data_IF_507601860029
#
_entry.id   IF_507601860029
#
_cell.length_a   1.000
_cell.length_b   1.000
_cell.length_c   1.000
_cell.angle_alpha   90.00
_cell.angle_beta   90.00
_cell.angle_gamma   90.00
#
_symmetry.space_group_name_H-M   'P 1'
#
loop_
_entity.id
_entity.type
_entity.pdbx_description
1 polymer ?
#
# COMPACT_ATOMS: atom_id res chain seq x y z
N UNK A 1 25.61 -48.46 -41.40
CA UNK A 1 26.16 -49.99 -40.89
C UNK A 1 26.32 -49.95 -39.67
N UNK A 2 24.65 -50.45 -39.44
CA UNK A 2 24.39 -51.93 -38.91
C UNK A 2 24.48 -52.30 -37.31
N UNK A 3 23.80 -52.61 -36.28
CA UNK A 3 22.26 -53.51 -37.13
C UNK A 3 21.56 -53.27 -35.41
N UNK A 4 20.33 -53.62 -35.33
CA UNK A 4 19.67 -53.32 -34.65
C UNK A 4 19.26 -55.23 -34.70
N UNK A 5 18.68 -55.84 -34.04
CA UNK A 5 17.53 -55.45 -33.38
C UNK A 5 16.71 -56.47 -31.78
N UNK A 6 15.28 -56.16 -31.33
CA UNK A 6 14.61 -56.75 -31.57
C UNK A 6 13.55 -57.03 -29.75
N UNK A 7 12.62 -56.46 -29.55
CA UNK A 7 11.66 -56.79 -29.10
C UNK A 7 11.17 -57.63 -28.17
N UNK A 8 10.22 -57.47 -27.04
CA UNK A 8 9.38 -58.47 -26.74
C UNK A 8 8.05 -57.39 -25.54
N UNK A 9 6.92 -57.14 -26.24
CA UNK A 9 5.71 -57.38 -26.65
C UNK A 9 4.88 -58.13 -25.09
N UNK A 10 4.46 -57.30 -24.02
CA UNK A 10 2.87 -56.90 -24.04
C UNK A 10 1.90 -58.17 -23.74
N UNK A 11 1.40 -57.46 -22.71
CA UNK A 11 -0.51 -57.89 -22.22
C UNK A 11 -1.27 -56.89 -21.47
N UNK A 12 -2.22 -56.74 -22.09
CA UNK A 12 -3.27 -56.03 -21.65
C UNK A 12 -4.57 -57.14 -20.67
N UNK A 13 -5.27 -56.35 -20.05
CA UNK A 13 -6.50 -57.15 -19.37
C UNK A 13 -7.15 -56.74 -18.05
N UNK A 14 -7.81 -55.41 -18.12
CA UNK A 14 -9.32 -55.51 -18.32
C UNK A 14 -10.05 -55.64 -17.59
N UNK A 15 -10.62 -54.87 -17.22
CA UNK A 15 -12.27 -54.53 -16.48
C UNK A 15 -12.71 -55.45 -14.84
N UNK A 16 -13.50 -54.62 -14.12
CA UNK A 16 -14.48 -53.82 -13.68
C UNK A 16 -14.91 -54.09 -12.53
N UNK A 17 -15.80 -52.56 -12.29
CA UNK A 17 -17.13 -52.90 -11.32
C UNK A 17 -16.59 -52.93 -9.92
N UNK A 18 -17.23 -51.44 -9.03
CA UNK A 18 -17.68 -51.69 -7.84
C UNK A 18 -18.20 -50.17 -7.90
N UNK A 19 -19.98 -49.43 -8.21
CA UNK A 19 -20.63 -49.24 -7.06
C UNK A 19 -20.71 -48.26 -6.38
N UNK A 20 -20.84 -47.12 -6.64
CA UNK A 20 -21.88 -46.07 -5.61
C UNK A 20 -22.80 -45.80 -5.94
N UNK A 21 -23.99 -46.12 -5.38
CA UNK A 21 -25.49 -45.47 -5.16
C UNK A 21 -25.89 -44.50 -3.88
N UNK A 22 -26.17 -42.89 -4.79
CA UNK A 22 -26.88 -42.59 -3.64
C UNK A 22 -27.69 -41.67 -4.21
N UNK A 23 -29.16 -41.94 -4.66
CA UNK A 23 -30.31 -41.77 -4.65
C UNK A 23 -30.66 -40.33 -4.10
N UNK A 24 -31.30 -39.37 -4.74
CA UNK A 24 -32.39 -38.42 -5.03
C UNK A 24 -33.59 -38.95 -4.12
N UNK A 25 -33.53 -37.95 -3.52
CA UNK A 25 -35.58 -37.85 -2.96
C UNK A 25 -35.92 -36.28 -3.01
N UNK A 26 -36.13 -36.04 -3.38
CA UNK A 26 -37.78 -34.67 -3.34
C UNK A 26 -38.52 -35.29 -2.18
N UNK A 27 -39.05 -34.54 -1.47
CA UNK A 27 -40.41 -34.98 -1.11
C UNK A 27 -40.67 -33.76 0.30
N UNK A 28 -41.40 -32.53 -0.60
CA UNK A 28 -43.26 -32.84 0.08
C UNK A 28 -43.28 -31.60 1.44
N UNK A 29 -43.50 -30.32 1.44
CA UNK A 29 -44.40 -29.74 2.56
C UNK A 29 -45.32 -30.16 3.48
N UNK A 30 -45.58 -29.54 4.35
CA UNK A 30 -47.00 -29.47 4.45
C UNK A 30 -47.56 -27.99 5.22
N UNK A 31 -48.54 -27.96 4.68
CA UNK A 31 -49.93 -27.26 4.93
C UNK A 31 -49.74 -25.91 6.03
N UNK A 32 -50.17 -25.08 5.94
CA UNK A 32 -50.72 -24.17 6.84
C UNK A 32 -51.60 -24.78 7.87
N UNK A 33 -51.68 -24.26 8.88
CA UNK A 33 -53.01 -23.61 9.92
C UNK A 33 -53.93 -22.76 10.06
N UNK A 34 -54.79 -22.40 10.31
CA UNK A 34 -56.17 -21.22 10.07
C UNK A 34 -55.48 -20.06 11.57
N UNK A 35 -56.06 -18.77 11.21
CA UNK A 35 -56.53 -17.45 11.51
C UNK A 35 -56.74 -17.81 12.97
N UNK A 36 -56.54 -17.34 14.25
CA UNK A 36 -57.66 -16.87 15.38
C UNK A 36 -57.31 -15.01 15.32
N UNK A 37 -58.26 -14.66 14.94
CA UNK A 37 -58.45 -13.17 15.22
C UNK A 37 -58.89 -13.04 16.87
N UNK A 38 -58.15 -12.38 17.24
CA UNK A 38 -59.25 -11.62 18.61
C UNK A 38 -58.04 -10.25 18.47
N UNK A 39 -59.73 -9.93 18.29
CA UNK A 39 -59.35 -7.74 18.41
C UNK A 39 -59.35 -7.49 20.18
N UNK A 40 -59.13 -6.99 20.40
CA UNK A 40 -59.06 -6.02 22.32
C UNK A 40 -58.61 -5.04 22.17
N UNK A 41 -58.94 -3.87 22.16
CA UNK A 41 -58.54 -2.60 22.88
C UNK A 41 -57.21 -1.97 23.59
N UNK A 42 -57.45 -1.13 23.12
CA UNK A 42 -56.31 0.21 23.91
C UNK A 42 -56.74 0.24 25.61
N UNK A 43 -55.51 0.25 26.18
CA UNK A 43 -55.80 1.82 27.19
C UNK A 43 -54.83 3.13 26.60
N UNK A 44 -55.64 4.22 26.91
CA UNK A 44 -55.18 5.16 27.14
C UNK A 44 -53.53 5.51 27.81
N UNK A 45 -52.90 6.55 27.44
CA UNK A 45 -51.57 7.25 28.26
C UNK A 45 -52.24 8.33 28.54
N UNK A 46 -51.72 8.81 30.04
CA UNK A 46 -52.75 10.58 30.41
C UNK A 46 -51.28 11.48 29.64
N UNK A 47 -52.27 12.30 29.02
CA UNK A 47 -51.07 14.26 28.85
C UNK A 47 -51.02 14.24 30.46
N UNK A 48 -49.81 15.22 30.74
CA UNK A 48 -49.85 16.12 31.74
C UNK A 48 -48.86 17.28 31.07
N UNK A 49 -49.80 18.45 31.17
CA UNK A 49 -49.49 19.82 30.48
C UNK A 49 -48.60 20.37 31.39
N UNK A 50 -47.71 21.51 30.82
CA UNK A 50 -47.38 22.94 31.82
C UNK A 50 -45.78 22.96 31.84
N UNK A 51 -45.19 24.30 31.66
CA UNK A 51 -46.08 25.60 30.38
C UNK A 51 -44.66 25.88 30.82
N UNK A 52 -44.69 27.30 29.90
CA UNK A 52 -43.66 28.89 30.17
C UNK A 52 -42.30 28.75 29.67
N UNK A 53 -41.42 29.26 28.48
CA UNK A 53 -42.08 30.45 28.23
C UNK A 53 -41.16 31.00 27.18
N UNK A 54 -41.58 31.76 26.57
CA UNK A 54 -41.20 32.91 25.30
C UNK A 54 -39.91 33.45 25.60
N UNK A 55 -39.02 34.27 24.81
CA UNK A 55 -39.58 34.91 23.51
C UNK A 55 -38.09 34.98 22.60
N UNK A 56 -37.63 35.32 21.29
CA UNK A 56 -38.17 36.29 20.30
C UNK A 56 -37.29 36.44 18.66
N UNK A 57 -38.14 36.54 17.98
CA UNK A 57 -36.84 36.71 16.22
C UNK A 57 -37.42 38.03 16.36
N UNK A 58 -36.92 38.69 14.82
CA UNK A 58 -37.68 38.78 13.89
C UNK A 58 -36.94 38.75 12.56
N UNK A 59 -37.19 37.56 11.24
CA UNK A 59 -38.27 37.90 10.37
C UNK A 59 -37.56 39.02 9.20
N UNK A 60 -37.08 38.65 8.14
CA UNK A 60 -37.33 38.85 6.93
C UNK A 60 -38.10 37.86 6.16
N UNK A 61 -38.88 38.11 5.16
CA UNK A 61 -39.55 38.09 4.06
C UNK A 61 -38.97 36.77 3.41
N UNK A 62 -40.32 35.86 2.39
CA UNK A 62 -41.62 36.38 2.49
C UNK A 62 -42.07 35.90 0.82
N UNK A 63 -42.59 34.94 0.12
CA UNK A 63 -44.04 34.87 -0.52
C UNK A 63 -44.16 33.32 -1.24
N UNK A 64 -44.75 32.65 -0.76
CA UNK A 64 -45.43 31.24 -0.79
C UNK A 64 -46.65 31.32 -1.47
N UNK A 65 -47.25 31.23 -2.54
CA UNK A 65 -48.58 31.16 -3.07
C UNK A 65 -49.24 29.80 -2.86
N UNK A 66 -50.31 29.89 -2.35
CA UNK A 66 -51.07 28.71 -1.72
C UNK A 66 -51.54 28.00 -3.28
N UNK A 67 -51.74 26.45 -3.14
CA UNK A 67 -53.31 26.30 -3.43
C UNK A 67 -52.88 24.43 -2.88
N UNK A 68 -54.19 24.12 -2.78
CA UNK A 68 -54.70 22.25 -2.00
C UNK A 68 -55.46 21.55 -2.91
N UNK A 69 -55.01 20.52 -3.07
CA UNK A 69 -55.32 19.01 -3.38
C UNK A 69 -56.04 18.73 -4.42
N UNK A 70 -55.89 17.70 -4.61
CA UNK A 70 -56.12 16.52 -5.49
C UNK A 70 -55.98 15.27 -5.67
N UNK A 71 -57.06 14.26 -5.51
CA UNK A 71 -56.46 12.96 -5.33
C UNK A 71 -56.91 12.21 -6.88
N UNK A 72 -55.58 12.16 -7.65
CA UNK A 72 -55.68 10.34 -8.22
C UNK A 72 -54.91 9.28 -8.26
N UNK A 73 -55.15 8.42 -8.12
CA UNK A 73 -54.13 7.47 -8.12
C UNK A 73 -54.04 7.37 -9.72
N UNK A 74 -52.47 7.10 -9.96
CA UNK A 74 -51.76 6.04 -10.57
C UNK A 74 -50.22 5.84 -10.30
N UNK A 75 -50.24 4.39 -10.48
CA UNK A 75 -48.54 3.92 -10.61
C UNK A 75 -47.13 4.91 -10.03
N UNK A 76 -46.47 3.60 -9.53
CA UNK A 76 -45.49 3.45 -9.48
C UNK A 76 -44.37 3.89 -10.80
N UNK A 77 -43.47 4.55 -10.48
CA UNK A 77 -42.15 3.95 -11.39
C UNK A 77 -41.20 4.17 -10.02
N UNK A 78 -40.32 2.89 -9.71
CA UNK A 78 -39.33 3.27 -9.10
C UNK A 78 -38.19 4.18 -9.04
N UNK A 79 -38.15 4.94 -8.12
CA UNK A 79 -36.94 5.96 -7.85
C UNK A 79 -35.95 5.32 -7.76
N UNK A 80 -35.55 4.97 -8.92
CA UNK A 80 -33.74 4.40 -8.61
C UNK A 80 -32.82 6.07 -8.36
N UNK A 81 -32.69 6.40 -7.03
CA UNK A 81 -32.01 7.48 -6.76
C UNK A 81 -30.79 7.44 -7.39
N UNK A 82 -30.74 8.92 -8.08
CA UNK A 82 -29.39 8.85 -8.55
C UNK A 82 -29.02 9.66 -7.99
N UNK A 83 -27.83 8.72 -7.10
CA UNK A 83 -26.85 8.79 -6.18
C UNK A 83 -25.61 9.67 -7.17
N UNK A 84 -25.61 10.74 -7.02
CA UNK A 84 -24.52 11.59 -7.44
C UNK A 84 -23.22 10.94 -6.91
N UNK A 85 -22.49 10.48 -7.41
CA UNK A 85 -20.98 9.52 -7.53
C UNK A 85 -20.21 10.95 -7.09
N UNK A 86 -20.43 11.34 -5.94
CA UNK A 86 -19.13 11.99 -4.80
C UNK A 86 -17.65 11.49 -5.47
N UNK A 87 -16.71 11.86 -5.66
CA UNK A 87 -15.46 11.89 -6.39
C UNK A 87 -14.81 11.12 -4.91
N UNK A 88 -15.68 10.17 -4.26
CA UNK A 88 -14.86 9.12 -3.01
C UNK A 88 -14.07 7.90 -3.34
N UNK A 89 -12.91 8.38 -3.29
CA UNK A 89 -11.98 6.35 -3.29
C UNK A 89 -12.70 5.55 -2.93
N UNK A 90 -13.32 6.20 -1.46
CA UNK A 90 -14.31 4.88 -0.65
C UNK A 90 -15.48 4.57 -1.15
N UNK A 91 -15.64 3.03 -1.17
CA UNK A 91 -17.17 3.18 -1.72
C UNK A 91 -18.27 3.35 -0.84
N UNK A 92 -19.34 2.95 -1.71
CA UNK A 92 -20.64 3.69 -0.74
C UNK A 92 -20.60 3.48 0.93
N UNK A 93 -21.15 4.05 1.45
CA UNK A 93 -21.43 3.70 3.16
C UNK A 93 -22.06 2.19 3.13
N UNK A 94 -21.54 1.36 3.66
CA UNK A 94 -22.62 -0.21 3.50
C UNK A 94 -24.17 -0.18 4.18
N UNK A 95 -24.74 -0.50 3.69
CA UNK A 95 -25.93 -0.38 4.53
C UNK A 95 -25.94 -1.58 5.64
N UNK A 96 -26.01 -1.13 6.84
CA UNK A 96 -26.36 -1.24 8.17
C UNK A 96 -26.82 -2.33 7.99
N UNK A 97 -28.11 -2.16 7.87
CA UNK A 97 -29.52 -3.21 7.64
C UNK A 97 -29.12 -4.44 6.94
N UNK A 98 -29.96 -5.21 7.06
CA UNK A 98 -29.52 -6.78 6.84
C UNK A 98 -30.71 -7.25 6.43
N UNK A 99 -31.81 -7.14 5.79
CA UNK A 99 -32.88 -7.83 5.88
C UNK A 99 -33.92 -6.94 6.59
N UNK A 100 -34.96 -7.45 7.07
CA UNK A 100 -35.98 -7.42 7.52
C UNK A 100 -35.92 -6.82 9.46
N UNK A 101 -34.61 -7.29 9.74
CA UNK A 101 -34.52 -7.69 11.31
C UNK A 101 -32.93 -7.58 11.81
N UNK A 102 -32.48 -7.81 11.05
CA UNK A 102 -30.82 -7.57 11.28
C UNK A 102 -30.26 -6.41 11.23
N UNK A 103 -29.41 -5.96 11.74
CA UNK A 103 -28.47 -4.62 11.98
C UNK A 103 -27.15 -5.05 12.37
N UNK A 104 -25.84 -3.76 11.91
CA UNK A 104 -24.58 -4.31 12.30
C UNK A 104 -25.37 -2.79 13.74
N UNK A 105 -24.78 -2.83 14.93
CA UNK A 105 -25.01 -2.15 16.08
C UNK A 105 -23.49 -1.20 15.81
N UNK A 106 -24.32 0.07 15.79
CA UNK A 106 -23.37 1.41 15.70
C UNK A 106 -22.74 1.58 17.38
N UNK A 107 -21.62 0.11 17.40
CA UNK A 107 -20.75 0.62 18.69
C UNK A 107 -19.81 2.39 18.17
N UNK A 108 -20.33 3.28 19.42
CA UNK A 108 -19.03 4.51 19.23
C UNK A 108 -17.96 3.79 19.26
N UNK A 109 -17.08 2.39 19.82
CA UNK A 109 -16.01 2.28 20.14
C UNK A 109 -15.23 1.88 19.33
N UNK A 110 -16.06 1.22 17.96
CA UNK A 110 -15.98 -0.19 17.03
C UNK A 110 -15.44 1.25 15.93
N UNK A 111 -16.29 2.47 15.40
CA UNK A 111 -16.43 3.90 14.49
C UNK A 111 -14.72 3.81 14.55
N UNK A 112 -13.98 3.44 13.51
CA UNK A 112 -12.81 4.12 13.39
C UNK A 112 -12.83 5.22 12.13
N UNK A 113 -12.27 6.50 12.88
CA UNK A 113 -12.60 8.14 11.82
C UNK A 113 -11.29 8.25 11.06
N UNK A 114 -11.14 7.35 9.36
CA UNK A 114 -10.25 7.46 8.77
C UNK A 114 -10.53 8.25 7.67
N UNK A 115 -9.93 9.23 7.81
CA UNK A 115 -9.60 10.50 6.62
C UNK A 115 -9.58 9.84 5.46
N UNK A 116 -10.50 10.39 4.62
CA UNK A 116 -10.68 10.53 3.14
C UNK A 116 -9.16 10.34 2.29
N UNK A 117 -8.62 9.29 1.86
CA UNK A 117 -7.03 9.52 1.47
C UNK A 117 -6.95 10.68 0.17
N UNK A 118 -8.62 10.42 -0.35
CA UNK A 118 -8.55 11.24 -2.34
C UNK A 118 -8.99 12.66 -1.52
N UNK A 119 -9.17 13.12 -0.01
CA UNK A 119 -9.40 14.75 0.59
C UNK A 119 -8.12 15.32 0.76
N UNK A 120 -7.24 14.70 1.13
CA UNK A 120 -5.68 14.72 1.84
C UNK A 120 -5.14 16.43 1.40
N UNK A 121 -4.65 17.39 1.99
CA UNK A 121 -4.60 18.81 1.24
C UNK A 121 -3.34 19.06 2.22
N UNK A 122 -1.95 19.42 1.43
CA UNK A 122 -1.12 19.87 2.22
C UNK A 122 -1.27 21.23 2.54
N UNK A 123 -0.97 21.59 4.31
CA UNK A 123 -1.08 22.70 4.94
C UNK A 123 -0.09 23.13 5.39
N UNK A 124 0.33 24.57 5.02
CA UNK A 124 1.65 25.05 6.18
C UNK A 124 1.39 25.73 7.51
N UNK A 125 1.83 25.53 8.75
CA UNK A 125 1.53 26.09 9.68
C UNK A 125 2.19 27.44 10.04
N UNK A 126 3.47 27.50 9.51
CA UNK A 126 4.44 28.70 9.39
C UNK A 126 5.03 28.30 7.91
N UNK A 127 4.82 29.39 7.09
CA UNK A 127 6.13 29.06 5.94
C UNK A 127 7.39 28.28 6.15
N UNK A 128 7.62 27.25 5.10
CA UNK A 128 8.89 26.46 5.14
C UNK A 128 9.58 27.63 4.83
N UNK A 129 11.09 27.39 5.54
CA UNK A 129 12.16 27.84 5.45
C UNK A 129 13.43 27.41 5.00
N UNK A 130 13.59 25.21 5.69
CA UNK A 130 14.57 24.47 5.28
C UNK A 130 14.10 23.26 4.32
N UNK A 131 14.66 23.61 3.01
CA UNK A 131 14.36 23.24 2.17
C UNK A 131 15.60 21.99 2.04
N UNK A 132 15.44 20.38 2.14
CA UNK A 132 16.43 19.34 1.72
C UNK A 132 16.29 19.43 0.22
N UNK A 133 17.65 18.90 -0.40
CA UNK A 133 17.25 19.19 -2.05
C UNK A 133 18.30 17.77 -2.05
N UNK A 134 17.87 16.39 -2.88
CA UNK A 134 17.92 15.45 -2.66
C UNK A 134 18.17 15.10 -4.26
N UNK A 135 19.84 14.71 -4.76
CA UNK A 135 19.94 14.55 -6.35
C UNK A 135 20.23 12.61 -6.50
N UNK A 136 19.96 12.27 -7.36
CA UNK A 136 20.55 10.92 -7.99
C UNK A 136 22.12 11.42 -7.73
N UNK A 137 23.01 10.47 -7.40
CA UNK A 137 24.30 11.06 -7.47
C UNK A 137 24.88 9.99 -8.70
N UNK A 138 26.17 10.47 -8.98
CA UNK A 138 26.74 10.03 -10.31
C UNK A 138 25.64 10.33 -11.87
N UNK A 139 24.75 10.99 -11.93
CA UNK A 139 24.20 11.19 -12.75
C UNK A 139 24.04 12.76 -13.08
N UNK A 140 25.18 12.97 -14.22
CA UNK A 140 25.47 14.09 -14.87
C UNK A 140 24.19 15.16 -15.07
N UNK A 141 23.48 14.18 -16.15
CA UNK A 141 21.85 14.88 -16.60
C UNK A 141 21.36 16.34 -15.43
N UNK A 142 21.75 15.39 -14.18
CA UNK A 142 21.12 16.02 -12.86
C UNK A 142 22.04 17.35 -12.63
N UNK A 143 23.21 17.59 -13.06
CA UNK A 143 24.22 18.52 -12.53
C UNK A 143 23.10 19.81 -12.62
N UNK A 144 23.19 20.57 -13.72
CA UNK A 144 22.27 21.43 -14.60
C UNK A 144 20.87 21.71 -13.65
N UNK A 145 19.82 20.61 -13.81
CA UNK A 145 19.29 21.20 -12.94
C UNK A 145 19.48 21.46 -11.28
N UNK A 146 19.93 21.09 -11.01
CA UNK A 146 20.31 20.85 -9.42
C UNK A 146 20.81 22.40 -9.31
N UNK A 147 22.07 22.66 -9.80
CA UNK A 147 22.40 24.27 -9.85
C UNK A 147 21.21 25.33 -9.63
N UNK A 148 20.18 24.95 -10.60
CA UNK A 148 19.56 25.74 -11.40
C UNK A 148 17.98 26.25 -10.23
N UNK A 149 17.70 24.86 -9.48
CA UNK A 149 16.81 24.66 -8.10
C UNK A 149 17.60 25.23 -6.75
N UNK A 150 19.01 24.71 -6.73
CA UNK A 150 19.54 25.71 -5.98
C UNK A 150 19.97 27.48 -5.75
N UNK A 151 20.07 27.75 -6.60
CA UNK A 151 19.74 29.27 -7.30
C UNK A 151 18.59 29.76 -6.40
N UNK A 152 17.05 29.30 -7.30
CA UNK A 152 16.16 29.28 -7.39
C UNK A 152 15.54 29.69 -5.95
N UNK A 153 16.48 28.61 -4.65
CA UNK A 153 15.66 28.43 -3.64
C UNK A 153 16.58 29.20 -3.08
N UNK A 154 17.99 29.52 -2.82
CA UNK A 154 18.78 30.44 -2.05
C UNK A 154 18.84 31.75 -2.69
N UNK A 155 18.60 32.50 -3.79
CA UNK A 155 18.49 33.66 -4.27
C UNK A 155 17.21 34.11 -4.58
N UNK A 156 16.07 33.27 -5.11
CA UNK A 156 14.78 34.12 -5.29
C UNK A 156 14.30 33.70 -4.14
N UNK A 157 14.45 32.53 -3.31
CA UNK A 157 13.16 32.52 -2.09
C UNK A 157 13.70 32.75 -1.00
N UNK A 158 15.08 32.91 -0.77
CA UNK A 158 15.66 33.31 0.42
C UNK A 158 15.86 32.15 1.23
N UNK A 159 16.07 30.67 1.03
CA UNK A 159 15.77 29.80 1.51
C UNK A 159 16.97 29.12 2.30
N UNK A 160 16.79 28.20 3.25
CA UNK A 160 18.07 27.38 3.73
C UNK A 160 18.09 26.30 3.41
N UNK A 161 18.90 26.10 2.52
CA UNK A 161 19.17 24.79 1.37
C UNK A 161 20.04 23.91 2.22
N UNK A 162 19.74 22.26 2.69
CA UNK A 162 19.97 21.64 2.58
C UNK A 162 20.95 20.28 1.78
N UNK A 163 21.67 19.51 2.18
CA UNK A 163 22.45 18.74 1.12
C UNK A 163 23.12 18.09 1.75
N UNK A 164 23.31 16.73 1.11
CA UNK A 164 24.32 15.98 1.15
C UNK A 164 25.69 16.60 1.28
N UNK A 165 26.87 16.26 2.25
CA UNK A 165 28.53 16.61 1.84
C UNK A 165 29.16 15.83 0.84
N UNK A 166 28.70 14.74 0.32
CA UNK A 166 28.94 13.94 -0.67
C UNK A 166 28.66 15.16 -2.51
N UNK A 167 27.70 15.34 -1.82
CA UNK A 167 26.96 15.89 -3.31
C UNK A 167 27.99 17.40 -3.84
N UNK A 168 28.05 17.64 -2.37
CA UNK A 168 28.96 19.50 -2.47
C UNK A 168 30.77 19.13 -2.98
N UNK A 169 30.95 17.83 -2.75
CA UNK A 169 32.29 17.31 -2.51
C UNK A 169 32.29 17.04 -3.95
N UNK A 170 31.45 17.06 -4.62
CA UNK A 170 31.47 16.22 -6.38
C UNK A 170 32.55 17.35 -7.38
N UNK A 171 33.53 16.72 -7.32
CA UNK A 171 34.21 17.36 -8.54
C UNK A 171 33.90 18.23 -10.04
N UNK A 172 32.59 17.48 -9.85
CA UNK A 172 32.30 18.50 -11.49
C UNK A 172 31.35 19.86 -10.84
N UNK A 173 30.90 19.54 -9.82
CA UNK A 173 30.35 21.06 -9.11
C UNK A 173 31.01 21.71 -8.75
N UNK A 174 32.53 21.64 -8.18
CA UNK A 174 33.67 22.58 -7.30
C UNK A 174 34.22 23.10 -8.54
N UNK A 175 34.38 22.42 -9.92
CA UNK A 175 34.51 23.02 -11.09
C UNK A 175 34.46 24.17 -11.37
N UNK A 176 32.88 24.35 -10.84
CA UNK A 176 32.10 25.43 -11.82
C UNK A 176 31.89 26.60 -10.81
N UNK A 177 32.71 27.85 -11.27
CA UNK A 177 33.16 28.83 -10.44
C UNK A 177 31.78 29.90 -10.17
N UNK A 178 30.63 29.81 -11.31
CA UNK A 178 29.15 30.21 -11.42
C UNK A 178 28.35 29.88 -9.96
N UNK A 179 28.85 28.70 -9.44
CA UNK A 179 27.98 27.27 -8.37
C UNK A 179 28.51 27.94 -7.33
N UNK A 180 30.40 28.23 -7.28
CA UNK A 180 31.04 28.37 -5.83
C UNK A 180 30.56 29.01 -4.76
N UNK A 181 29.88 30.56 -5.50
CA UNK A 181 28.96 31.33 -4.51
C UNK A 181 28.02 31.13 -3.92
N UNK A 182 27.31 29.92 -4.31
CA UNK A 182 26.13 29.40 -3.81
C UNK A 182 26.41 28.23 -2.96
N UNK A 183 27.63 27.34 -3.01
CA UNK A 183 28.00 26.48 -2.42
C UNK A 183 28.40 26.93 -0.78
N UNK A 184 29.00 27.61 -0.81
CA UNK A 184 29.01 28.62 0.23
C UNK A 184 28.13 28.49 1.41
N UNK A 185 26.73 29.15 0.61
CA UNK A 185 25.64 29.09 1.23
C UNK A 185 25.08 28.22 1.73
N UNK A 186 25.06 26.85 1.16
CA UNK A 186 24.37 25.42 1.05
C UNK A 186 24.78 24.83 2.79
N UNK A 187 23.65 24.81 3.51
CA UNK A 187 23.80 23.89 4.43
C UNK A 187 24.49 21.98 4.57
N UNK A 188 25.13 21.96 5.38
CA UNK A 188 25.57 20.55 4.30
C UNK A 188 25.38 19.81 5.65
N UNK A 189 25.26 17.96 5.45
CA UNK A 189 24.92 17.28 6.41
C UNK A 189 25.61 16.05 5.53
N UNK A 190 26.38 14.84 7.15
CA UNK A 190 27.26 13.67 6.67
C UNK A 190 25.94 12.68 6.94
N UNK A 191 25.55 12.28 6.21
CA UNK A 191 24.75 10.70 6.40
C UNK A 191 25.68 9.92 7.62
N UNK A 192 24.49 9.24 8.24
CA UNK A 192 24.98 8.70 9.38
C UNK A 192 25.34 8.95 10.90
N UNK A 193 25.38 10.74 10.75
CA UNK A 193 26.05 11.37 11.82
C UNK A 193 25.57 12.51 12.17
N UNK A 194 24.91 13.11 11.48
CA UNK A 194 24.25 14.31 11.56
C UNK A 194 23.13 14.47 11.28
N UNK A 195 22.17 14.46 12.79
CA UNK A 195 20.48 14.25 12.80
C UNK A 195 20.26 15.79 11.83
N UNK A 196 19.59 15.21 11.02
CA UNK A 196 18.16 16.27 10.25
C UNK A 196 16.96 16.32 9.99
N UNK A 197 16.48 15.48 11.08
CA UNK A 197 15.45 14.83 10.92
C UNK A 197 14.50 16.37 11.90
N UNK A 198 14.50 17.13 12.71
CA UNK A 198 13.53 18.39 13.13
C UNK A 198 14.32 19.18 12.44
N UNK A 199 15.13 19.23 11.19
CA UNK A 199 15.22 20.96 10.93
C UNK A 199 15.17 20.97 9.40
N UNK A 200 14.08 19.94 8.57
CA UNK A 200 13.85 19.93 7.28
C UNK A 200 12.15 20.61 7.41
N UNK A 201 12.11 21.35 6.42
CA UNK A 201 10.38 21.74 6.23
C UNK A 201 9.60 21.14 4.98
N UNK A 202 10.69 20.48 3.95
CA UNK A 202 10.43 20.57 3.01
C UNK A 202 11.48 19.71 2.46
N UNK A 203 11.18 18.70 1.59
CA UNK A 203 11.92 17.77 0.63
C UNK A 203 12.02 17.88 -0.99
N UNK A 204 12.87 17.87 -1.37
CA UNK A 204 12.83 18.12 -3.31
C UNK A 204 13.94 17.06 -3.21
N UNK A 205 13.14 16.19 -3.92
CA UNK A 205 13.87 15.23 -4.84
C UNK A 205 13.88 15.10 -6.56
N UNK A 206 15.55 15.02 -7.01
CA UNK A 206 15.98 15.50 -8.53
C UNK A 206 16.36 14.18 -8.93
N UNK A 207 15.33 12.98 -9.42
CA UNK A 207 16.25 11.97 -10.11
C UNK A 207 14.85 10.60 -10.24
N UNK A 208 15.14 9.78 -10.21
CA UNK A 208 14.01 8.61 -9.93
C UNK A 208 13.98 8.47 -8.59
N UNK A 209 12.80 6.77 -8.26
CA UNK A 209 12.33 6.81 -7.19
C UNK A 209 13.44 5.95 -6.38
N UNK A 210 14.48 5.74 -6.36
CA UNK A 210 16.03 6.45 -5.62
C UNK A 210 16.13 7.20 -4.80
N UNK A 211 15.63 8.14 -4.58
CA UNK A 211 15.60 9.20 -4.30
C UNK A 211 14.53 9.59 -2.87
N UNK A 212 13.68 9.23 -3.10
CA UNK A 212 12.56 8.80 -2.49
C UNK A 212 12.72 7.67 -1.24
N UNK A 213 13.17 6.70 -1.71
CA UNK A 213 13.57 5.81 -0.91
C UNK A 213 14.80 6.14 -0.20
N UNK A 214 15.60 7.11 -0.50
CA UNK A 214 16.44 8.06 0.59
C UNK A 214 16.04 8.83 1.38
N UNK A 215 15.70 9.61 0.87
CA UNK A 215 14.31 10.31 1.82
C UNK A 215 13.83 9.60 2.83
N UNK A 216 13.65 8.42 2.37
CA UNK A 216 12.34 7.97 3.68
C UNK A 216 13.67 7.42 4.58
N UNK A 217 14.75 6.66 4.19
CA UNK A 217 15.58 6.35 5.28
C UNK A 217 16.55 7.33 5.76
N UNK A 218 16.39 8.62 5.37
CA UNK A 218 17.00 9.91 6.33
C UNK A 218 16.35 9.66 7.65
N UNK A 219 14.50 10.14 7.28
CA UNK A 219 13.77 10.32 8.54
C UNK A 219 12.71 8.91 8.69
N UNK A 220 13.22 8.44 9.94
CA UNK A 220 12.68 7.71 10.58
C UNK A 220 11.53 7.59 12.05
N UNK A 221 11.25 8.71 11.72
CA UNK A 221 10.31 9.59 12.58
C UNK A 221 8.81 9.93 11.61
N UNK A 222 8.37 11.22 11.57
CA UNK A 222 7.30 12.06 11.18
C UNK A 222 8.46 12.60 9.97
N UNK A 223 7.62 12.50 8.58
CA UNK A 223 8.64 12.72 7.04
C UNK A 223 8.07 14.12 7.01
N UNK A 224 8.85 15.27 6.53
CA UNK A 224 8.36 16.13 6.02
C UNK A 224 7.91 16.15 4.49
N UNK A 225 7.17 17.16 4.08
CA UNK A 225 6.71 16.78 2.64
C UNK A 225 7.23 16.79 1.53
N UNK A 226 7.07 15.67 0.59
CA UNK A 226 8.41 15.47 -0.13
C UNK A 226 7.59 15.88 -1.81
N UNK A 227 8.31 16.72 -2.68
CA UNK A 227 8.10 16.87 -4.12
C UNK A 227 9.19 16.55 -4.75
N UNK A 228 9.19 15.41 -5.44
CA UNK A 228 9.70 14.64 -6.65
C UNK A 228 9.88 14.70 -8.34
N UNK A 229 11.02 15.29 -8.94
CA UNK A 229 11.20 15.48 -9.74
C UNK A 229 11.72 14.96 -10.77
N UNK A 230 10.96 14.12 -12.02
CA UNK A 230 11.82 13.19 -12.85
C UNK A 230 12.12 14.16 -14.00
N UNK A 231 13.59 13.55 -14.56
CA UNK A 231 14.82 14.77 -16.23
C UNK A 231 14.44 13.39 -16.51
N UNK A 232 14.30 12.55 -16.90
CA UNK A 232 14.54 11.48 -18.01
C UNK A 232 13.43 10.57 -18.01
N UNK A 233 14.07 8.77 -17.32
CA UNK A 233 13.29 7.93 -17.47
C UNK A 233 11.94 8.61 -15.65
N UNK A 234 10.82 8.03 -16.45
CA UNK A 234 9.71 8.09 -14.99
C UNK A 234 10.18 7.09 -14.47
N UNK A 235 9.78 7.72 -12.78
CA UNK A 235 9.45 6.70 -11.78
C UNK A 235 7.69 6.67 -11.49
N UNK A 236 7.80 6.00 -10.67
CA UNK A 236 6.37 5.61 -10.05
C UNK A 236 6.12 6.57 -9.22
N UNK A 237 7.25 7.10 -8.31
CA UNK A 237 7.20 8.02 -7.27
C UNK A 237 7.94 9.68 -7.80
N UNK A 238 7.94 9.89 -8.67
CA UNK A 238 8.36 11.70 -9.25
C UNK A 238 7.42 12.10 -10.43
N UNK A 239 6.23 12.48 -9.99
CA UNK A 239 5.20 13.10 -10.27
C UNK A 239 5.71 14.36 -11.56
N UNK A 240 6.40 15.11 -10.60
CA UNK A 240 6.73 16.45 -11.91
C UNK A 240 8.13 16.27 -13.11
N UNK A 241 7.56 17.05 -13.63
CA UNK A 241 8.44 17.35 -14.92
C UNK A 241 9.76 18.52 -14.20
N UNK A 242 10.65 18.44 -14.23
CA UNK A 242 11.72 19.63 -14.01
C UNK A 242 11.60 21.17 -15.07
N UNK A 243 10.68 20.89 -16.28
CA UNK A 243 10.97 22.08 -16.51
C UNK A 243 9.84 22.81 -16.19
N UNK A 244 8.91 22.72 -15.53
CA UNK A 244 7.91 23.26 -14.85
C UNK A 244 8.16 23.88 -13.39
N UNK A 245 9.66 23.33 -12.73
CA UNK A 245 9.99 23.34 -11.39
C UNK A 245 9.52 24.89 -10.33
N UNK A 246 9.81 25.94 -11.14
CA UNK A 246 9.72 27.22 -10.84
C UNK A 246 8.35 27.62 -10.39
N UNK A 247 7.40 27.49 -11.39
CA UNK A 247 5.43 27.54 -11.10
C UNK A 247 4.90 26.56 -10.15
N UNK A 248 6.03 25.19 -9.95
CA UNK A 248 5.00 23.76 -9.06
C UNK A 248 5.69 24.38 -7.75
N UNK A 249 6.97 24.69 -7.56
CA UNK A 249 7.30 25.00 -6.41
C UNK A 249 6.80 26.24 -5.27
N UNK A 250 6.13 27.17 -6.37
CA UNK A 250 5.62 28.40 -5.81
C UNK A 250 4.04 27.89 -5.31
N UNK A 251 3.81 26.56 -6.07
CA UNK A 251 2.24 26.18 -5.97
C UNK A 251 2.10 25.59 -4.49
N UNK A 252 2.90 24.85 -3.91
CA UNK A 252 3.38 24.14 -3.17
C UNK A 252 3.98 25.11 -1.60
N UNK A 253 4.42 26.38 -1.87
CA UNK A 253 4.50 27.32 -0.91
C UNK A 253 3.10 28.00 -0.88
N UNK A 254 2.27 28.37 -1.62
CA UNK A 254 1.07 28.67 -1.30
C UNK A 254 -0.01 27.87 -0.67
N UNK A 255 0.45 26.39 -0.62
CA UNK A 255 -0.25 25.46 0.19
C UNK A 255 -1.59 25.06 -0.73
N UNK A 256 -2.28 24.10 -0.30
CA UNK A 256 -3.24 23.81 -0.59
C UNK A 256 -3.14 22.44 -1.59
N UNK A 257 -1.99 22.15 -1.79
CA UNK A 257 -1.67 21.19 -2.91
C UNK A 257 -1.75 19.49 -2.34
N UNK A 258 -2.03 18.78 -3.48
CA UNK A 258 -2.35 17.55 -3.16
C UNK A 258 -1.49 16.31 -2.44
N UNK A 259 -1.88 16.02 -1.46
CA UNK A 259 -0.77 15.11 -0.89
C UNK A 259 -1.39 13.29 -1.14
N UNK A 260 -0.25 12.30 -1.57
CA UNK A 260 -0.68 10.89 -1.10
C UNK A 260 0.05 10.61 0.20
N UNK A 261 -0.18 10.19 1.01
CA UNK A 261 0.44 9.32 2.46
C UNK A 261 0.91 8.06 2.10
N UNK A 262 1.74 7.62 1.74
CA UNK A 262 2.52 6.62 1.40
C UNK A 262 2.90 5.42 2.85
N UNK A 263 2.54 4.91 2.90
CA UNK A 263 2.45 3.82 3.99
C UNK A 263 3.91 3.35 3.90
N UNK A 264 4.65 3.36 5.33
CA UNK A 264 5.74 2.60 5.86
C UNK A 264 5.94 0.99 6.14
N UNK A 265 6.12 0.36 6.16
CA UNK A 265 6.38 -0.62 7.05
C UNK A 265 7.03 -0.19 8.39
N UNK A 266 7.03 -0.85 9.72
CA UNK A 266 7.67 -0.66 10.67
C UNK A 266 8.46 -1.37 11.49
N UNK A 267 9.59 -2.00 11.04
CA UNK A 267 10.52 -3.13 10.87
C UNK A 267 11.15 -3.19 12.58
N UNK A 268 10.64 -4.47 12.94
CA UNK A 268 12.04 -4.55 14.71
C UNK A 268 12.80 -5.97 13.88
N UNK A 269 13.65 -6.00 14.09
CA UNK A 269 14.62 -7.07 14.06
C UNK A 269 15.56 -7.84 15.73
N UNK A 270 14.41 -8.65 16.23
CA UNK A 270 14.44 -8.82 17.47
C UNK A 270 15.65 -10.30 17.35
N UNK A 271 16.66 -10.35 17.64
CA UNK A 271 17.68 -11.11 18.09
C UNK A 271 17.82 -12.36 19.32
N UNK A 272 16.93 -13.94 19.24
CA UNK A 272 17.10 -14.36 20.01
C UNK A 272 17.59 -14.78 21.16
N UNK A 273 18.21 -14.34 22.40
CA UNK A 273 18.94 -14.96 23.51
C UNK A 273 19.09 -16.41 23.13
N UNK A 274 20.27 -16.56 22.94
CA UNK A 274 20.95 -18.48 22.93
C UNK A 274 20.96 -18.27 24.31
N UNK A 275 19.98 -18.96 24.93
CA UNK A 275 20.08 -19.91 26.05
C UNK A 275 20.77 -21.20 25.81
N UNK A 276 22.39 -21.03 25.95
CA UNK A 276 22.87 -22.26 25.83
C UNK A 276 22.83 -23.40 27.16
N UNK A 277 21.98 -23.21 26.74
CA UNK A 277 21.11 -25.17 27.44
C UNK A 277 22.10 -25.82 27.36
N UNK A 278 23.27 -25.96 27.84
CA UNK A 278 23.93 -27.09 27.75
C UNK A 278 23.71 -27.42 29.05
N UNK A 279 22.48 -28.32 29.49
CA UNK A 279 22.17 -29.00 30.59
C UNK A 279 20.98 -29.55 30.46
N UNK A 280 20.09 -30.55 30.48
CA UNK A 280 19.20 -31.40 30.46
C UNK A 280 18.75 -32.41 29.92
N UNK A 281 19.59 -33.38 29.75
CA UNK A 281 19.11 -34.52 28.81
C UNK A 281 18.55 -35.23 30.46
N UNK A 282 17.62 -35.30 30.87
CA UNK A 282 17.15 -35.90 31.77
C UNK A 282 15.92 -36.59 31.71
N UNK A 283 15.59 -37.92 30.67
CA UNK A 283 14.59 -38.36 30.62
C UNK A 283 13.23 -38.89 31.69
N UNK A 284 12.34 -37.70 30.45
CA UNK A 284 10.62 -38.31 31.23
C UNK A 284 9.98 -39.18 29.68
N UNK A 285 9.92 -40.58 30.00
CA UNK A 285 8.67 -40.98 29.30
C UNK A 285 6.91 -40.34 29.92
N UNK A 286 6.75 -40.04 28.69
CA UNK A 286 5.23 -39.68 28.70
C UNK A 286 4.98 -38.53 28.21
N UNK A 287 4.07 -39.21 26.73
CA UNK A 287 3.38 -38.20 25.69
C UNK A 287 2.17 -37.31 26.03
N UNK A 288 2.02 -36.13 25.95
CA UNK A 288 1.49 -35.05 25.82
C UNK A 288 2.61 -33.89 25.52
N UNK A 289 2.51 -33.89 24.06
CA UNK A 289 3.03 -32.05 23.79
C UNK A 289 2.71 -31.06 23.89
N UNK A 290 3.10 -30.39 24.82
CA UNK A 290 3.04 -28.89 25.29
C UNK A 290 2.52 -28.19 24.18
N UNK A 291 1.74 -27.45 23.79
CA UNK A 291 1.69 -26.18 22.99
C UNK A 291 2.59 -25.27 23.82
N UNK A 292 3.71 -25.36 23.03
CA UNK A 292 4.81 -24.20 23.18
C UNK A 292 4.04 -22.82 22.92
N UNK A 293 3.04 -22.15 23.47
CA UNK A 293 2.93 -20.40 23.44
C UNK A 293 4.51 -19.65 23.92
N UNK A 294 5.33 -19.85 22.62
CA UNK A 294 6.84 -18.86 22.31
C UNK A 294 6.34 -17.71 23.14
N UNK A 295 6.47 -17.59 24.67
CA UNK A 295 6.54 -16.29 25.56
C UNK A 295 7.86 -15.54 24.79
N UNK A 296 7.83 -14.77 23.70
CA UNK A 296 8.76 -14.04 22.78
C UNK A 296 8.97 -13.05 23.26
N UNK A 297 8.44 -12.58 24.92
CA UNK A 297 9.04 -11.07 25.22
C UNK A 297 10.41 -11.32 25.76
N UNK A 298 11.51 -12.21 25.95
CA UNK A 298 13.16 -11.86 26.23
C UNK A 298 13.90 -11.76 25.18
N UNK A 299 13.38 -11.07 24.09
CA UNK A 299 14.85 -11.37 22.88
C UNK A 299 14.55 -9.59 22.80
N UNK A 300 16.06 -9.42 22.53
CA UNK A 300 16.69 -7.72 22.23
C UNK A 300 16.48 -7.38 21.05
N UNK A 301 15.92 -6.40 21.26
CA UNK A 301 15.56 -5.88 19.97
C UNK A 301 17.04 -4.69 19.57
N UNK A 302 17.38 -5.23 18.55
CA UNK A 302 18.82 -5.10 17.80
C UNK A 302 18.29 -3.77 16.48
N UNK A 303 17.17 -3.79 16.02
CA UNK A 303 17.59 -2.79 14.97
C UNK A 303 16.10 -2.57 15.07
N UNK A 304 15.69 -1.28 14.43
CA UNK A 304 13.76 -0.72 14.24
C UNK A 304 14.46 -0.02 12.72
N UNK A 305 13.52 -0.15 11.82
CA UNK A 305 13.70 1.12 11.07
C UNK A 305 12.60 1.43 10.13
N UNK A 306 12.10 1.91 9.55
CA UNK A 306 11.11 2.71 8.32
C UNK A 306 11.52 2.07 6.98
N UNK A 307 10.49 1.54 6.11
CA UNK A 307 10.64 1.10 5.10
C UNK A 307 9.27 1.49 4.09
N UNK A 308 9.70 1.69 3.14
CA UNK A 308 8.97 2.45 2.21
C UNK A 308 8.47 1.49 1.50
N UNK A 309 9.36 0.68 0.41
CA UNK A 309 9.17 -0.18 -0.47
C UNK A 309 8.75 -1.81 -0.20
N UNK A 310 9.75 -2.35 0.41
CA UNK A 310 9.49 -3.47 1.11
C UNK A 310 10.88 -3.87 1.88
N UNK A 311 10.50 -4.92 2.74
CA UNK A 311 11.23 -5.92 3.58
C UNK A 311 11.31 -7.19 2.60
N UNK A 312 12.97 -7.62 2.18
CA UNK A 312 13.27 -8.94 1.52
C UNK A 312 13.92 -9.37 2.78
N UNK A 313 13.18 -11.06 2.80
CA UNK A 313 13.90 -11.99 3.26
C UNK A 313 14.22 -13.05 2.29
N UNK A 314 15.83 -13.49 2.36
CA UNK A 314 16.58 -14.24 0.75
C UNK A 314 17.03 -15.39 1.57
N UNK A 315 17.57 -16.06 0.86
CA UNK A 315 18.54 -17.48 1.44
C UNK A 315 20.10 -16.73 1.27
N UNK A 316 20.09 -15.73 0.94
CA UNK A 316 22.01 -15.29 0.71
C UNK A 316 22.44 -16.14 -0.08
N UNK A 317 24.22 -16.01 0.06
CA UNK A 317 24.89 -16.71 -0.62
C UNK A 317 24.25 -18.30 -0.46
N UNK A 318 23.90 -18.82 0.16
CA UNK A 318 23.61 -20.38 -0.02
C UNK A 318 22.92 -20.86 -1.28
N UNK A 319 23.47 -22.10 -1.35
CA UNK A 319 23.00 -23.15 -2.39
C UNK A 319 22.00 -23.68 -2.30
N UNK A 320 21.21 -23.73 -0.79
CA UNK A 320 19.85 -24.21 -0.72
C UNK A 320 18.70 -23.44 -0.61
N UNK A 321 17.56 -23.83 -0.81
CA UNK A 321 16.56 -23.28 -0.91
C UNK A 321 16.09 -22.77 1.01
N UNK A 322 15.98 -20.92 1.00
CA UNK A 322 15.28 -20.84 2.18
C UNK A 322 14.39 -21.54 3.06
N UNK A 323 14.10 -21.84 4.51
CA UNK A 323 13.22 -21.97 4.93
C UNK A 323 12.90 -21.11 6.09
N UNK A 324 11.63 -20.21 5.46
CA UNK A 324 11.54 -19.47 6.59
C UNK A 324 9.87 -19.53 6.93
N UNK A 325 9.56 -19.31 8.16
CA UNK A 325 8.14 -19.63 8.41
C UNK A 325 7.79 -18.50 8.76
N UNK A 326 6.34 -18.00 8.00
CA UNK A 326 5.90 -16.88 7.88
C UNK A 326 4.41 -16.70 9.24
N UNK A 327 4.42 -15.94 9.67
CA UNK A 327 3.37 -15.91 10.94
C UNK A 327 2.40 -14.80 10.51
N UNK A 328 1.35 -14.39 10.73
CA UNK A 328 0.34 -13.72 10.94
C UNK A 328 -0.67 -13.51 12.05
N UNK A 329 -0.81 -12.66 13.13
CA UNK A 329 -1.07 -12.13 14.30
C UNK A 329 -1.04 -13.63 15.24
N UNK A 330 0.49 -13.78 15.29
CA UNK A 330 0.65 -14.90 15.90
C UNK A 330 0.52 -16.13 15.72
N UNK A 331 -0.16 -16.48 14.53
CA UNK A 331 -0.51 -17.96 13.80
C UNK A 331 0.21 -18.25 12.73
N UNK A 332 0.94 -19.13 12.68
CA UNK A 332 1.61 -19.76 11.08
C UNK A 332 0.91 -19.89 10.11
N UNK A 333 1.20 -19.22 8.76
CA UNK A 333 0.62 -19.38 7.85
C UNK A 333 1.25 -20.50 7.07
N UNK A 334 2.25 -20.27 6.95
CA UNK A 334 2.77 -21.36 5.65
C UNK A 334 4.34 -21.03 5.92
N UNK A 335 5.00 -22.25 5.72
CA UNK A 335 6.82 -21.85 5.87
C UNK A 335 7.35 -21.81 4.52
N UNK A 336 7.76 -20.56 3.92
CA UNK A 336 8.45 -20.47 2.53
C UNK A 336 9.41 -21.39 2.05
N UNK A 337 9.30 -22.00 1.42
CA UNK A 337 10.75 -22.53 0.87
C UNK A 337 10.59 -22.28 -0.85
N UNK A 338 12.00 -21.27 -0.68
CA UNK A 338 12.20 -20.76 -2.17
C UNK A 338 13.73 -20.03 -2.06
N UNK A 339 13.32 -19.03 -3.01
CA UNK A 339 14.85 -17.99 -3.20
C UNK A 339 14.51 -16.86 -1.76
N UNK A 340 13.01 -16.73 -1.27
CA UNK A 340 13.30 -16.15 -0.44
C UNK A 340 11.02 -15.27 0.17
N UNK A 341 11.17 -14.41 0.61
CA UNK A 341 10.16 -13.62 0.94
C UNK A 341 10.37 -11.84 0.48
N UNK A 342 9.28 -11.48 0.34
CA UNK A 342 9.22 -9.78 0.10
C UNK A 342 7.82 -9.79 0.54
N UNK A 343 7.86 -8.78 2.08
CA UNK A 343 6.95 -8.24 2.36
C UNK A 343 6.79 -6.42 2.44
N UNK A 344 6.30 -6.16 1.45
CA UNK A 344 5.94 -4.92 0.80
C UNK A 344 4.76 -3.74 0.79
N UNK A 345 4.96 -2.59 0.80
CA UNK A 345 3.86 -1.56 0.88
C UNK A 345 3.33 -1.84 -0.10
N UNK A 346 1.93 -1.12 -0.86
CA UNK A 346 1.19 -0.89 -1.86
C UNK A 346 2.29 -0.06 -2.34
N UNK A 347 3.52 1.24 -1.71
CA UNK A 347 3.96 1.83 -3.06
C UNK A 347 4.92 0.81 -3.49
N UNK A 348 5.77 -0.06 -2.84
CA UNK A 348 6.50 -1.08 -3.05
C UNK A 348 5.70 -2.18 -4.08
N UNK A 349 4.86 -1.92 -4.80
CA UNK A 349 4.33 -3.07 -5.20
C UNK A 349 4.90 -3.11 -6.94
N UNK A 350 5.46 -1.64 -7.19
CA UNK A 350 5.93 -1.40 -8.62
C UNK A 350 7.01 -1.50 -8.44
N UNK A 351 7.82 -1.97 -7.38
CA UNK A 351 9.38 -2.24 -7.03
C UNK A 351 9.78 -3.78 -7.35
N UNK A 352 10.47 -3.95 -6.23
CA UNK A 352 11.02 -5.59 -6.53
C UNK A 352 9.65 -7.03 -6.28
N UNK A 353 9.02 -6.29 -5.70
CA UNK A 353 7.87 -7.24 -5.21
C UNK A 353 6.95 -7.13 -6.76
N UNK A 354 6.73 -6.11 -7.74
CA UNK A 354 6.68 -6.82 -9.44
C UNK A 354 7.10 -7.62 -9.85
N UNK A 355 8.69 -7.52 -10.22
CA UNK A 355 9.24 -8.69 -10.13
C UNK A 355 9.36 -9.85 -9.57
N UNK A 356 8.82 -9.82 -9.08
CA UNK A 356 8.19 -11.37 -8.30
C UNK A 356 6.52 -12.08 -8.78
N UNK A 357 6.26 -11.19 -9.43
CA UNK A 357 4.64 -11.31 -9.76
C UNK A 357 3.97 -10.64 -8.98
N UNK A 358 4.20 -9.93 -8.13
CA UNK A 358 3.32 -9.39 -7.17
C UNK A 358 2.12 -8.51 -8.34
N UNK A 359 0.83 -7.76 -7.83
CA UNK A 359 -0.28 -7.25 -8.32
C UNK A 359 0.42 -6.00 -7.77
N UNK A 360 -0.08 -4.64 -9.12
CA UNK A 360 0.27 -3.25 -8.84
C UNK A 360 -0.86 -2.75 -7.87
N UNK A 361 -0.89 -1.94 -6.75
CA UNK A 361 -1.86 -1.75 -6.00
C UNK A 361 -1.65 -0.45 -5.65
N UNK A 362 -2.69 0.11 -5.91
CA UNK A 362 -2.35 1.99 -5.48
C UNK A 362 -2.72 2.68 -4.60
N UNK A 363 -1.62 3.21 -4.12
CA UNK A 363 -0.84 3.70 -2.68
C UNK A 363 -1.91 4.27 -1.36
N UNK A 364 -2.91 4.48 -2.22
CA UNK A 364 -4.60 4.65 -1.26
C UNK A 364 -5.12 3.21 -0.60
N UNK A 365 -4.84 1.98 -0.96
CA UNK A 365 -5.21 1.04 -0.70
C UNK A 365 -4.64 0.52 0.82
N UNK A 366 -4.99 0.28 1.57
CA UNK A 366 -4.62 -0.13 3.08
C UNK A 366 -4.24 -1.19 3.10
N UNK A 367 -3.05 -1.93 2.48
CA UNK A 367 -2.86 -3.14 2.71
C UNK A 367 -1.16 -3.03 2.93
N UNK A 368 -1.03 -4.25 3.79
CA UNK A 368 0.46 -4.73 3.76
C UNK A 368 0.69 -6.21 2.02
N UNK A 369 1.35 -6.66 1.53
CA UNK A 369 1.40 -7.74 0.51
C UNK A 369 2.67 -8.54 1.17
N UNK A 370 2.43 -10.00 0.91
CA UNK A 370 3.30 -10.83 0.74
C UNK A 370 3.77 -11.38 -0.68
N UNK A 371 4.77 -11.92 -0.71
CA UNK A 371 5.32 -12.16 -2.57
C UNK A 371 6.59 -13.32 -1.82
N UNK A 372 6.19 -14.62 -2.31
CA UNK A 372 7.28 -15.56 -2.58
C UNK A 372 8.47 -15.34 -3.59
N UNK A 373 9.44 -15.61 -3.18
CA UNK A 373 10.26 -15.04 -4.66
C UNK A 373 11.03 -16.67 -5.27
N UNK A 374 10.52 -16.82 -6.04
CA UNK A 374 10.84 -18.13 -6.79
C UNK A 374 10.69 -19.43 -5.79
N UNK A 375 9.50 -19.52 -5.29
CA UNK A 375 8.91 -20.79 -4.35
C UNK A 375 8.95 -21.84 -4.72
N UNK A 376 9.38 -23.04 -4.31
CA UNK A 376 9.04 -24.31 -4.75
C UNK A 376 7.78 -24.69 -4.67
N UNK A 377 7.04 -24.27 -3.88
CA UNK A 377 5.52 -24.78 -3.97
C UNK A 377 4.69 -23.98 -5.14
N UNK A 378 4.38 -24.60 -6.02
CA UNK A 378 3.80 -23.97 -7.23
C UNK A 378 1.80 -23.35 -6.68
N UNK A 379 1.45 -23.38 -5.97
CA UNK A 379 0.46 -22.99 -4.92
C UNK A 379 0.77 -21.74 -4.49
N UNK A 380 1.92 -21.47 -4.16
CA UNK A 380 2.19 -20.12 -3.46
C UNK A 380 2.15 -19.11 -4.36
N UNK A 381 1.24 -18.00 -4.19
CA UNK A 381 0.86 -17.19 -4.54
C UNK A 381 1.09 -15.63 -4.11
N UNK A 382 1.62 -14.94 -4.46
CA UNK A 382 1.28 -13.46 -3.45
C UNK A 382 -0.14 -13.28 -2.99
N UNK A 383 -0.12 -13.02 -1.49
CA UNK A 383 -1.02 -12.21 -0.60
C UNK A 383 -1.36 -10.82 -0.38
N UNK A 384 -2.46 -10.40 -0.43
CA UNK A 384 -2.50 -9.22 0.55
C UNK A 384 -3.28 -9.38 1.48
N UNK A 385 -3.00 -8.84 2.67
CA UNK A 385 -3.51 -8.93 3.97
C UNK A 385 -3.81 -7.23 4.44
N UNK A 386 -4.84 -6.89 5.26
CA UNK A 386 -5.06 -5.67 5.74
C UNK A 386 -3.63 -5.10 6.78
N UNK A 387 -3.96 -3.69 6.70
CA UNK A 387 -2.65 -2.78 7.19
C UNK A 387 -2.66 -3.33 8.66
N UNK A 388 -3.29 -3.58 9.15
CA UNK A 388 -3.85 -3.71 10.67
C UNK A 388 -2.91 -4.90 10.80
N UNK A 389 -2.53 -6.13 10.27
CA UNK A 389 -2.10 -7.11 10.71
C UNK A 389 -0.90 -6.85 11.31
N UNK A 390 -0.30 -7.61 12.02
CA UNK A 390 1.33 -7.54 12.57
C UNK A 390 1.32 -9.12 12.13
N UNK A 391 2.67 -9.02 10.96
CA UNK A 391 3.35 -10.27 10.09
C UNK A 391 4.52 -9.96 10.87
N UNK A 392 4.65 -11.37 11.36
CA UNK A 392 6.48 -12.18 12.14
C UNK A 392 6.50 -13.47 11.10
N UNK A 393 8.26 -12.82 10.67
CA UNK A 393 9.02 -13.83 10.16
C UNK A 393 10.02 -14.12 10.85
N UNK A 394 10.46 -16.00 10.97
CA UNK A 394 11.41 -16.84 11.30
C UNK A 394 12.50 -17.41 10.94
N UNK A 395 13.30 -18.02 10.99
CA UNK A 395 13.79 -19.48 10.44
C UNK A 395 13.16 -20.27 10.88
N UNK A 396 12.45 -21.33 9.76
CA UNK A 396 12.01 -22.47 10.50
C UNK A 396 12.65 -23.18 11.07
N UNK A 397 12.43 -24.38 11.91
CA UNK A 397 13.41 -25.36 12.69
C UNK A 397 14.37 -26.06 12.41
N UNK A 398 13.49 -26.13 11.09
CA UNK A 398 14.08 -27.18 10.29
C UNK A 398 14.95 -27.01 8.96
N UNK A 399 15.43 -25.62 9.11
CA UNK A 399 15.74 -24.42 8.04
C UNK A 399 18.09 -25.01 8.75
N UNK A 400 18.77 -25.50 7.21
CA UNK A 400 19.79 -25.79 7.33
C UNK A 400 20.20 -24.53 7.34
N UNK A 401 20.49 -23.38 6.67
CA UNK A 401 21.09 -22.55 6.53
C UNK A 401 20.57 -21.00 7.01
N UNK A 402 21.35 -19.72 7.64
CA UNK A 402 20.54 -18.51 8.15
C UNK A 402 20.23 -17.85 6.29
N UNK A 403 19.30 -16.82 6.72
CA UNK A 403 18.85 -16.39 6.07
C UNK A 403 18.90 -15.20 5.60
N UNK A 404 18.78 -14.10 5.11
CA UNK A 404 19.40 -12.45 5.03
C UNK A 404 18.14 -11.67 4.78
N UNK A 405 18.16 -10.79 5.40
CA UNK A 405 17.10 -9.51 5.33
C UNK A 405 17.89 -8.12 4.92
N UNK A 406 16.69 -7.27 4.19
CA UNK A 406 17.26 -5.62 3.53
C UNK A 406 15.88 -5.16 3.62
N UNK A 407 16.28 -3.92 3.60
CA UNK A 407 15.20 -2.92 4.10
C UNK A 407 15.24 -1.77 2.51
N UNK A 408 14.29 -1.62 1.87
CA UNK A 408 14.04 -1.13 0.50
C UNK A 408 15.54 -1.20 0.20
N UNK A 409 15.95 -2.24 -0.24
CA UNK A 409 17.53 -2.96 -0.77
C UNK A 409 18.81 -2.38 -0.13
N UNK A 410 18.74 -1.53 1.17
CA UNK A 410 19.74 -1.80 2.02
C UNK A 410 19.83 -2.27 3.41
N UNK A 411 21.08 -2.09 4.01
CA UNK A 411 21.03 -2.84 5.24
C UNK A 411 20.94 -4.19 5.80
N UNK A 412 21.69 -4.58 4.93
CA UNK A 412 21.52 -6.26 4.92
C UNK A 412 21.99 -6.57 6.07
N UNK A 413 21.27 -7.58 6.46
CA UNK A 413 22.18 -8.34 7.93
C UNK A 413 21.64 -10.11 7.85
N UNK A 414 21.90 -10.78 8.09
CA UNK A 414 22.06 -12.03 8.40
C UNK A 414 20.91 -12.29 9.52
N UNK A 415 20.50 -13.64 9.44
CA UNK A 415 19.36 -14.17 10.28
C UNK A 415 19.67 -15.29 10.80
N UNK A 416 19.65 -15.54 11.87
CA UNK A 416 20.08 -16.91 12.56
C UNK A 416 18.75 -17.96 13.12
N UNK A 417 18.98 -18.51 13.42
CA UNK A 417 17.38 -19.33 14.31
C UNK A 417 17.74 -19.13 15.45
N UNK A 418 16.31 -18.47 15.84
CA UNK A 418 15.65 -17.85 16.97
C UNK A 418 15.53 -16.46 17.18
N UNK A 419 16.26 -15.87 15.96
CA UNK A 419 15.83 -14.85 15.58
C UNK A 419 14.64 -14.40 14.76
N UNK A 420 13.90 -13.38 14.72
CA UNK A 420 12.65 -12.76 14.52
C UNK A 420 12.64 -11.34 13.84
N UNK A 421 11.98 -11.37 12.93
CA UNK A 421 11.65 -9.97 12.14
C UNK A 421 10.41 -9.61 12.46
N UNK A 422 9.86 -9.17 13.11
CA UNK A 422 8.55 -8.08 13.37
C UNK A 422 7.91 -7.14 12.24
N UNK A 423 7.32 -7.05 11.79
CA UNK A 423 6.60 -6.39 10.57
C UNK A 423 5.31 -5.49 10.53
N UNK A 424 4.82 -4.22 10.60
CA UNK A 424 3.78 -3.83 11.27
C UNK A 424 3.59 -2.66 10.11
N UNK A 425 2.20 -1.98 9.80
CA UNK A 425 2.62 -0.46 9.09
C UNK A 425 2.95 0.41 10.01
N UNK A 426 3.61 0.97 9.98
CA UNK A 426 4.13 2.32 10.21
C UNK A 426 3.14 3.31 10.54
N UNK A 427 2.70 3.93 11.52
CA UNK A 427 2.45 5.24 12.18
C UNK A 427 2.56 6.90 11.49
N UNK A 428 4.00 6.37 10.65
CA UNK A 428 4.81 7.43 10.11
C UNK A 428 4.73 7.58 8.43
N UNK A 429 3.59 7.80 8.14
CA UNK A 429 4.09 7.63 6.11
C UNK A 429 4.52 8.83 5.81
N UNK A 430 4.93 8.55 4.19
CA UNK A 430 5.84 9.40 3.54
C UNK A 430 4.19 10.69 3.16
N UNK A 431 4.35 11.44 3.09
CA UNK A 431 3.66 12.63 2.18
C UNK A 431 4.56 12.57 0.95
N UNK A 432 3.78 12.46 0.32
CA UNK A 432 3.94 12.50 -1.33
C UNK A 432 3.30 13.80 -1.96
N UNK A 433 3.86 14.95 -2.48
CA UNK A 433 3.11 15.74 -3.46
C UNK A 433 2.48 15.47 -4.70
N UNK A 434 1.37 15.46 -4.92
CA UNK A 434 0.74 15.17 -6.37
C UNK A 434 0.98 16.64 -7.40
N UNK A 435 1.13 16.33 -8.27
CA UNK A 435 1.47 17.45 -9.37
C UNK A 435 -0.29 17.32 -9.66
N UNK A 436 -0.87 16.59 -9.91
CA UNK A 436 -2.53 16.58 -10.30
C UNK A 436 -3.36 16.59 -9.79
N UNK A 437 -3.47 14.64 -8.97
CA UNK A 437 -4.44 14.29 -7.94
C UNK A 437 -3.98 12.78 -8.00
N UNK A 438 -3.68 12.14 -6.84
CA UNK A 438 -3.57 11.32 -6.69
C UNK A 438 -4.13 9.84 -7.43
N UNK A 439 -5.00 9.82 -7.82
CA UNK A 439 -5.26 8.95 -9.01
C UNK A 439 -4.50 9.24 -10.37
N UNK A 440 -5.00 10.67 -10.99
CA UNK A 440 -4.44 10.45 -12.55
C UNK A 440 -2.45 10.79 -12.44
N UNK A 441 -1.94 10.64 -11.22
CA UNK A 441 -0.40 10.88 -10.89
C UNK A 441 -0.32 9.58 -11.10
N UNK A 442 -0.72 8.15 -9.87
CA UNK A 442 -0.33 6.91 -10.22
C UNK A 442 -0.79 6.29 -11.58
N UNK A 443 -1.90 6.40 -12.16
CA UNK A 443 -2.30 6.19 -13.79
C UNK A 443 -1.39 6.27 -14.76
N UNK A 444 -0.60 7.86 -15.26
CA UNK A 444 0.14 8.48 -15.76
C UNK A 444 1.53 8.04 -15.80
N UNK A 445 2.25 7.61 -14.43
CA UNK A 445 2.77 7.01 -14.07
C UNK A 445 2.83 5.53 -14.69
N UNK A 446 1.73 4.58 -14.62
CA UNK A 446 1.89 3.36 -15.01
C UNK A 446 1.42 3.49 -16.57
N UNK A 447 1.11 3.94 -17.25
CA UNK A 447 0.89 4.39 -18.60
C UNK A 447 2.26 4.13 -19.60
N UNK A 448 3.03 5.78 -18.62
CA UNK A 448 4.64 6.15 -19.56
C UNK A 448 5.60 4.83 -18.75
N UNK A 449 6.13 4.35 -17.56
CA UNK A 449 6.54 3.40 -17.50
C UNK A 449 6.70 1.64 -17.63
N UNK A 450 5.38 1.63 -18.25
CA UNK A 450 5.00 0.38 -18.46
C UNK A 450 4.58 0.10 -19.69
N UNK A 451 4.19 1.38 -20.46
CA UNK A 451 3.50 1.37 -21.80
C UNK A 451 2.30 0.50 -21.68
N UNK A 452 1.26 0.69 -20.24
CA UNK A 452 0.24 0.35 -19.80
C UNK A 452 -1.09 0.07 -20.95
N UNK A 453 -1.32 -1.47 -21.78
CA UNK A 453 -1.89 -1.73 -22.63
C UNK A 453 -2.24 -0.75 -23.84
N UNK A 454 -0.71 -0.47 -24.30
CA UNK A 454 -0.43 0.23 -25.91
C UNK A 454 -0.46 -0.94 -26.82
N UNK A 455 -1.75 -0.96 -26.94
CA UNK A 455 -1.88 -1.74 -28.78
C UNK A 455 -1.89 -0.92 -29.70
N UNK A 456 -1.58 -1.04 -30.43
CA UNK A 456 -2.31 -0.70 -32.10
C UNK A 456 -3.24 -1.00 -32.04
N UNK A 457 -4.39 0.17 -32.39
CA UNK A 457 -5.89 0.00 -32.46
C UNK A 457 -6.16 -0.94 -33.80
N UNK A 458 -6.55 -2.19 -33.84
CA UNK A 458 -7.48 -2.95 -35.04
C UNK A 458 -7.99 -2.11 -36.25
N UNK A 459 -7.66 -2.21 -36.96
CA UNK A 459 -8.15 -1.67 -38.04
C UNK A 459 -9.56 -2.40 -38.01
N UNK A 460 -10.61 -2.03 -38.36
CA UNK A 460 -12.14 -2.54 -38.75
C UNK A 460 -11.53 -3.10 -40.15
N UNK A 461 -12.09 -4.15 -40.03
CA UNK A 461 -12.15 -5.03 -40.87
C UNK A 461 -13.37 -4.03 -42.12
N UNK A 462 -12.45 -3.76 -43.37
CA UNK A 462 -13.38 -3.31 -44.19
C UNK A 462 -14.15 -3.96 -44.89
N UNK A 463 -15.72 -3.84 -45.26
CA UNK A 463 -16.50 -4.78 -45.86
C UNK A 463 -16.12 -4.77 -47.21
N UNK A 464 -16.20 -5.92 -47.52
CA UNK A 464 -15.72 -6.17 -49.18
C UNK A 464 -17.18 -6.47 -49.49
N UNK A 465 -17.47 -5.03 -50.06
CA UNK A 465 -18.86 -5.42 -50.97
C UNK A 465 -18.74 -3.52 -51.33
N UNK A 466 -18.07 -3.24 -52.41
CA UNK A 466 -18.80 -2.46 -53.38
C UNK A 466 -17.23 -2.34 -54.85
N UNK A 467 -17.03 -3.64 -54.99
CA UNK A 467 -16.19 -3.87 -56.38
C UNK A 467 -17.11 -4.52 -57.06
N UNK A 468 -18.72 -4.61 -57.76
CA UNK A 468 -19.16 -4.66 -58.49
C UNK A 468 -19.00 -3.80 -59.82
N UNK A 469 -17.81 -4.56 -60.54
CA UNK A 469 -17.93 -4.44 -62.00
C UNK A 469 -18.61 -3.06 -62.60
N UNK A 470 -18.25 -1.94 -63.48
CA UNK A 470 -18.15 -1.42 -64.76
C UNK A 470 -16.76 -1.08 -65.24
N UNK A 471 -16.21 -2.37 -65.95
CA UNK A 471 -15.34 -2.46 -67.05
C UNK A 471 -15.85 -2.40 -68.38
N UNK A 472 -16.49 -1.29 -68.82
CA UNK A 472 -16.67 -0.99 -70.31
C UNK A 472 -17.49 -0.29 -70.66
#
# INVERSE_FOLDING_TARGET
MEDEPLSRKAEEGSSSKQSQRQQERQGKLPRRRKEVKRSLRRPDCPEHLSGGSAHWLPEHSGSEASASVEDTAESCPKRWDRCRRGHFLHGPYPATHFGPKACVLPNPTSVMHIQDPASQRLTWSKPPLNVLVIRKIRDETLLEPFKELCRFLVEEKHLMVYVEKKVVDDGSLMRDDSFSAICNQLCTFREGFDDISDRIDLIICLGGDGTLLYASSLFQGSVPPVMAFHLGSLGFLTPFKFESFRTEVDKVFEGNAAIILRSRLKVKVVKGMVQRNEQLLSTQENGILPHNHINNEAGKITLQLQVLNEVVVDRGPSSYLSNVDLYLDGRLITSVQGDGVIVSTPTGSTAYAAAAGASMIHPNVPAIMVTPICPHSLSFRPIVVPAGVELMITLSPDARNTAWVSFDGRKRQEIQHGDSIKITTSCFPVPSICCHDLVYDWFDSLAQCLHWNVRKKQTRLTDASDSSETEN
#
